data_IF_427775834664
#
_entry.id   IF_427775834664
#
_cell.length_a   1.000
_cell.length_b   1.000
_cell.length_c   1.000
_cell.angle_alpha   90.00
_cell.angle_beta   90.00
_cell.angle_gamma   90.00
#
_symmetry.space_group_name_H-M   'P 1'
#
loop_
_entity.id
_entity.type
_entity.pdbx_description
1 polymer ?
#
# COMPACT_ATOMS: atom_id res chain seq x y z
N UNK A 1 12.54 -59.41 -14.61
CA UNK A 1 11.68 -59.13 -13.49
C UNK A 1 10.95 -57.52 -14.46
N UNK A 2 9.69 -57.87 -14.85
CA UNK A 2 8.95 -57.39 -15.97
C UNK A 2 8.75 -55.63 -15.41
N UNK A 3 9.03 -54.62 -15.83
CA UNK A 3 8.27 -53.00 -15.48
C UNK A 3 6.79 -52.75 -15.94
N UNK A 4 6.45 -52.17 -15.03
CA UNK A 4 4.64 -52.40 -15.25
C UNK A 4 4.47 -50.79 -15.58
N UNK A 5 4.49 -50.65 -16.81
CA UNK A 5 3.79 -48.97 -17.46
C UNK A 5 1.94 -48.90 -17.05
N UNK A 6 1.67 -48.37 -16.25
CA UNK A 6 0.74 -48.05 -16.07
C UNK A 6 0.13 -46.38 -16.94
N UNK A 7 -0.36 -46.79 -17.93
CA UNK A 7 -0.90 -45.74 -18.78
C UNK A 7 -1.89 -44.99 -18.04
N UNK A 8 -1.61 -43.76 -17.92
CA UNK A 8 -2.66 -42.85 -17.71
C UNK A 8 -4.12 -42.70 -18.57
N UNK A 9 -5.03 -43.14 -18.03
CA UNK A 9 -6.06 -42.99 -19.11
C UNK A 9 -6.67 -41.39 -19.08
N UNK A 10 -6.58 -40.65 -20.22
CA UNK A 10 -7.29 -39.44 -20.12
C UNK A 10 -8.80 -39.25 -20.10
N UNK A 11 -9.42 -38.34 -19.33
CA UNK A 11 -10.65 -38.60 -18.84
C UNK A 11 -11.48 -37.05 -20.07
N UNK A 12 -12.43 -38.05 -20.45
CA UNK A 12 -13.19 -37.58 -21.68
C UNK A 12 -14.04 -36.09 -21.73
N UNK A 13 -13.81 -35.00 -22.69
CA UNK A 13 -15.11 -34.06 -22.70
C UNK A 13 -16.18 -34.47 -23.01
N UNK A 14 -17.24 -33.93 -21.71
CA UNK A 14 -18.44 -33.88 -22.14
C UNK A 14 -18.96 -32.44 -22.73
N UNK A 15 -19.11 -33.16 -23.80
CA UNK A 15 -20.04 -32.07 -24.87
C UNK A 15 -21.50 -31.78 -23.99
N UNK A 16 -22.18 -30.13 -23.77
CA UNK A 16 -23.54 -30.23 -23.34
C UNK A 16 -23.73 -29.14 -24.71
N UNK A 17 -24.83 -29.64 -25.84
CA UNK A 17 -25.50 -28.81 -26.96
C UNK A 17 -26.82 -28.56 -26.38
N UNK A 18 -26.94 -27.05 -26.35
CA UNK A 18 -28.11 -26.22 -26.71
C UNK A 18 -29.16 -27.05 -26.45
N UNK A 19 -30.56 -25.70 -26.12
CA UNK A 19 -31.55 -25.38 -26.26
C UNK A 19 -31.79 -24.01 -25.98
N UNK A 20 -31.98 -22.63 -26.74
CA UNK A 20 -32.96 -22.37 -27.84
C UNK A 20 -33.88 -21.85 -26.81
N UNK A 21 -33.57 -20.31 -26.20
CA UNK A 21 -34.38 -18.80 -26.94
C UNK A 21 -36.14 -18.90 -26.51
N UNK A 22 -36.12 -17.82 -26.33
CA UNK A 22 -37.03 -16.73 -26.18
C UNK A 22 -37.14 -15.00 -26.27
N UNK A 23 -37.34 -14.59 -27.13
CA UNK A 23 -37.48 -13.36 -27.75
C UNK A 23 -36.45 -12.30 -27.19
N UNK A 24 -36.01 -11.23 -28.16
CA UNK A 24 -36.63 -10.56 -29.03
C UNK A 24 -37.12 -9.20 -28.36
N UNK A 25 -36.47 -7.86 -28.30
CA UNK A 25 -37.28 -6.88 -28.70
C UNK A 25 -36.08 -6.32 -29.30
N UNK A 26 -36.73 -5.67 -30.76
CA UNK A 26 -35.77 -4.98 -31.94
C UNK A 26 -35.45 -3.45 -31.65
N UNK A 27 -34.63 -3.02 -31.59
CA UNK A 27 -33.94 -2.04 -32.82
C UNK A 27 -34.70 -0.51 -32.87
N UNK A 28 -34.38 0.25 -32.29
CA UNK A 28 -33.92 1.27 -33.53
C UNK A 28 -32.97 2.95 -32.97
N UNK A 29 -32.21 3.28 -33.71
CA UNK A 29 -31.43 3.37 -34.64
C UNK A 29 -30.04 4.31 -34.16
N UNK A 30 -28.79 4.21 -34.45
CA UNK A 30 -28.11 4.70 -35.96
C UNK A 30 -28.03 5.96 -35.92
N UNK A 31 -26.61 7.12 -35.99
CA UNK A 31 -25.40 6.10 -36.65
C UNK A 31 -24.17 7.00 -36.45
N UNK A 32 -23.41 7.58 -36.97
CA UNK A 32 -21.08 7.37 -36.20
C UNK A 32 -20.84 8.81 -36.96
N UNK A 33 -19.78 9.36 -36.41
CA UNK A 33 -18.64 9.86 -36.91
C UNK A 33 -17.53 10.31 -36.42
N UNK A 34 -16.47 9.67 -37.03
CA UNK A 34 -14.85 10.55 -37.53
C UNK A 34 -13.95 10.25 -35.48
N UNK A 35 -13.35 9.44 -35.85
CA UNK A 35 -11.56 9.72 -35.84
C UNK A 35 -10.91 11.60 -35.88
N UNK A 36 -10.73 12.22 -35.23
CA UNK A 36 -9.86 13.62 -34.72
C UNK A 36 -8.99 13.43 -33.79
N UNK A 37 -7.93 13.27 -34.37
CA UNK A 37 -6.39 13.46 -33.47
C UNK A 37 -6.13 15.07 -33.02
N UNK A 38 -6.22 15.46 -31.97
CA UNK A 38 -6.11 16.77 -31.60
C UNK A 38 -4.93 16.68 -30.24
N UNK A 39 -3.91 16.63 -30.50
CA UNK A 39 -2.71 17.26 -28.85
C UNK A 39 -3.10 18.59 -28.54
N UNK A 40 -2.55 18.77 -27.27
CA UNK A 40 -3.07 19.89 -26.10
C UNK A 40 -3.26 21.48 -26.12
N UNK A 41 -4.03 22.02 -25.46
CA UNK A 41 -4.09 23.03 -24.63
C UNK A 41 -4.01 23.04 -23.66
N UNK A 42 -2.31 23.48 -23.47
CA UNK A 42 -2.43 24.28 -22.58
C UNK A 42 -2.67 26.01 -22.44
N UNK A 43 -2.94 26.65 -21.83
CA UNK A 43 -2.59 26.88 -20.29
C UNK A 43 -3.71 27.82 -19.19
N UNK A 44 -4.11 27.73 -18.29
CA UNK A 44 -4.72 28.60 -17.76
C UNK A 44 -4.68 28.54 -16.59
N UNK A 45 -4.35 29.19 -15.50
CA UNK A 45 -4.04 28.88 -14.42
C UNK A 45 -5.19 29.47 -13.39
N UNK A 46 -5.71 28.25 -12.36
CA UNK A 46 -7.11 27.77 -11.44
C UNK A 46 -6.48 27.57 -10.84
N UNK A 47 -6.25 27.63 -9.33
CA UNK A 47 -5.12 26.94 -8.17
C UNK A 47 -5.97 25.62 -7.63
N UNK A 48 -5.77 24.50 -8.39
CA UNK A 48 -6.74 23.19 -8.51
C UNK A 48 -6.33 22.57 -7.31
N UNK A 49 -6.35 22.21 -6.58
CA UNK A 49 -6.14 21.15 -5.60
C UNK A 49 -6.12 19.96 -5.97
N UNK A 50 -4.32 19.59 -5.88
CA UNK A 50 -4.38 17.88 -6.47
C UNK A 50 -5.41 17.17 -5.52
N UNK A 51 -5.39 16.23 -6.33
CA UNK A 51 -6.45 14.73 -5.98
C UNK A 51 -5.19 13.78 -5.66
N UNK A 52 -5.88 13.65 -4.24
CA UNK A 52 -4.85 13.04 -2.69
C UNK A 52 -6.06 11.93 -2.27
N UNK A 53 -5.62 10.73 -1.99
CA UNK A 53 -5.94 9.33 -1.63
C UNK A 53 -5.59 9.57 0.54
N UNK A 54 -6.60 9.46 1.00
CA UNK A 54 -6.05 9.79 2.48
C UNK A 54 -6.67 8.35 3.15
N UNK A 55 -5.30 8.49 3.58
CA UNK A 55 -5.38 7.08 4.96
C UNK A 55 -4.97 7.67 6.33
N UNK A 56 -5.04 6.34 7.20
CA UNK A 56 -4.37 7.13 8.58
C UNK A 56 -3.59 5.80 8.88
N UNK A 57 -2.92 5.48 9.46
CA UNK A 57 -1.80 4.53 10.16
C UNK A 57 -1.81 4.25 11.60
N UNK A 58 -2.18 3.47 12.29
CA UNK A 58 -1.80 3.71 13.67
C UNK A 58 -0.96 2.41 14.28
N UNK A 59 0.22 2.81 15.25
CA UNK A 59 0.69 1.50 16.23
C UNK A 59 1.06 2.53 17.52
N UNK A 60 0.84 1.35 18.42
CA UNK A 60 0.68 1.76 20.47
C UNK A 60 0.16 3.12 20.38
N UNK A 61 1.16 4.05 20.75
CA UNK A 61 0.62 5.32 20.68
C UNK A 61 0.57 6.26 19.55
N UNK A 62 2.08 5.53 18.47
CA UNK A 62 1.94 6.49 17.20
C UNK A 62 0.77 6.34 16.13
N UNK A 63 0.23 7.92 15.94
CA UNK A 63 -0.47 8.24 14.94
C UNK A 63 0.18 8.56 13.35
N UNK A 64 -0.44 8.09 12.06
CA UNK A 64 0.39 8.78 10.83
C UNK A 64 -0.90 9.39 9.98
N UNK A 65 -1.07 10.38 9.77
CA UNK A 65 -1.81 10.73 8.66
C UNK A 65 -1.28 11.39 7.42
N UNK A 66 -1.44 9.99 6.19
CA UNK A 66 -0.94 9.81 5.04
C UNK A 66 -1.83 10.55 4.39
N UNK A 67 -1.31 11.53 3.35
CA UNK A 67 -2.06 11.80 1.79
C UNK A 67 -0.79 11.03 0.87
N UNK A 68 -2.14 10.82 -0.13
CA UNK A 68 -0.86 10.02 -1.22
C UNK A 68 -1.24 10.45 -2.58
N UNK A 69 -0.41 11.20 -3.22
CA UNK A 69 -0.53 11.44 -4.35
C UNK A 69 0.35 10.62 -5.69
N UNK A 70 -0.07 11.16 -6.83
CA UNK A 70 0.50 10.45 -8.08
C UNK A 70 1.47 11.37 -8.66
N UNK A 71 3.12 10.89 -8.93
CA UNK A 71 3.56 11.80 -8.87
C UNK A 71 3.63 12.42 -10.08
N UNK A 72 3.38 13.75 -10.38
CA UNK A 72 3.85 14.42 -11.69
C UNK A 72 5.17 14.34 -11.78
N UNK A 73 5.26 14.75 -13.24
CA UNK A 73 6.86 15.10 -13.90
C UNK A 73 7.69 16.22 -13.12
N UNK A 74 6.73 17.38 -12.57
CA UNK A 74 7.55 18.24 -12.12
C UNK A 74 7.61 18.25 -10.55
N UNK A 75 7.13 17.05 -9.93
CA UNK A 75 7.67 16.54 -8.84
C UNK A 75 9.42 15.93 -8.63
N UNK A 76 9.71 16.02 -9.64
CA UNK A 76 11.78 15.58 -9.81
C UNK A 76 12.47 16.89 -9.22
N UNK A 77 13.27 16.88 -8.26
CA UNK A 77 14.06 17.58 -7.64
C UNK A 77 14.64 18.10 -9.02
N UNK A 78 15.00 19.01 -9.37
CA UNK A 78 15.48 19.37 -10.75
C UNK A 78 16.70 20.01 -9.86
N UNK A 79 17.51 19.69 -8.87
CA UNK A 79 18.27 19.94 -8.53
C UNK A 79 19.05 19.27 -7.26
N UNK A 80 19.27 17.96 -7.83
CA UNK A 80 20.76 17.42 -6.31
C UNK A 80 20.70 16.07 -7.41
N UNK A 81 22.29 16.37 -7.91
CA UNK A 81 22.97 15.24 -8.26
C UNK A 81 23.26 14.35 -6.95
N UNK A 82 22.42 13.13 -7.33
CA UNK A 82 23.17 11.80 -6.40
C UNK A 82 22.70 10.56 -7.64
N UNK A 83 23.14 9.82 -8.05
CA UNK A 83 23.25 9.02 -8.77
C UNK A 83 22.27 7.42 -8.32
N UNK A 84 22.16 7.63 -7.23
CA UNK A 84 21.17 6.74 -6.41
C UNK A 84 19.42 7.26 -6.39
N UNK A 85 19.44 8.43 -6.77
CA UNK A 85 17.80 8.27 -6.62
C UNK A 85 16.55 7.34 -7.29
N UNK A 86 17.21 7.17 -8.33
CA UNK A 86 16.31 5.91 -9.10
C UNK A 86 15.57 4.91 -8.40
N UNK A 87 15.99 4.89 -7.78
CA UNK A 87 15.47 3.36 -6.20
C UNK A 87 14.87 4.19 -5.01
N UNK A 88 14.62 5.92 -4.93
CA UNK A 88 13.82 6.09 -3.88
C UNK A 88 12.68 6.16 -3.91
N UNK A 89 11.62 6.20 -2.54
CA UNK A 89 10.72 6.72 -2.83
C UNK A 89 10.74 8.52 -1.91
N UNK A 90 9.83 8.98 -2.97
CA UNK A 90 9.53 10.65 -2.31
C UNK A 90 8.63 10.04 -1.35
N UNK A 91 8.95 10.62 -0.01
CA UNK A 91 8.17 10.40 1.05
C UNK A 91 8.49 11.28 1.98
N UNK A 92 7.58 12.84 2.22
CA UNK A 92 8.03 13.55 3.13
C UNK A 92 7.40 13.30 4.59
N UNK A 93 8.02 13.64 6.29
CA UNK A 93 7.29 12.93 7.06
C UNK A 93 7.63 14.52 8.09
N UNK A 94 6.29 14.91 7.94
CA UNK A 94 6.83 16.51 9.24
C UNK A 94 7.77 17.24 8.20
N UNK A 95 7.25 17.75 7.22
CA UNK A 95 7.79 19.01 6.28
C UNK A 95 9.49 18.09 5.93
N UNK A 96 10.24 17.40 6.71
CA UNK A 96 11.35 16.63 6.20
C UNK A 96 11.54 15.77 5.11
N UNK A 97 12.36 15.27 4.52
CA UNK A 97 12.30 14.09 3.95
C UNK A 97 12.56 12.50 4.94
N UNK A 98 11.95 11.73 4.33
CA UNK A 98 12.07 10.48 5.36
C UNK A 98 12.88 9.62 5.92
N UNK A 99 14.14 9.96 5.04
CA UNK A 99 15.80 9.76 5.32
C UNK A 99 16.34 10.48 6.04
N UNK A 100 16.06 11.92 6.29
CA UNK A 100 16.49 12.72 7.24
C UNK A 100 15.26 12.45 8.47
N UNK A 101 14.46 12.45 8.18
CA UNK A 101 13.58 11.91 9.74
C UNK A 101 13.70 10.32 10.47
N UNK A 102 13.92 9.71 9.73
CA UNK A 102 14.72 8.29 10.23
C UNK A 102 15.86 8.01 9.82
N UNK A 103 17.12 8.29 11.07
CA UNK A 103 18.16 7.56 11.07
C UNK A 103 18.79 6.64 10.76
N UNK A 104 17.77 5.70 10.76
CA UNK A 104 18.16 3.85 10.92
C UNK A 104 17.62 3.71 9.78
N UNK A 105 18.52 2.50 8.50
CA UNK A 105 18.21 2.68 7.57
C UNK A 105 17.15 1.22 7.48
N UNK A 106 17.12 0.56 8.11
CA UNK A 106 16.00 -0.31 9.18
C UNK A 106 14.70 0.42 9.19
N UNK A 107 14.38 2.09 9.40
CA UNK A 107 13.27 2.27 9.51
C UNK A 107 12.66 2.58 8.53
N UNK A 108 13.53 3.11 7.45
CA UNK A 108 14.01 3.47 6.45
C UNK A 108 13.36 2.58 4.92
N UNK A 109 13.35 1.22 5.31
CA UNK A 109 13.06 -0.28 4.89
C UNK A 109 11.27 0.03 5.32
N UNK A 110 10.95 0.27 6.21
CA UNK A 110 9.94 -0.16 7.18
C UNK A 110 8.83 0.46 6.18
N UNK A 111 9.51 1.87 6.25
CA UNK A 111 8.79 2.79 5.53
C UNK A 111 7.86 2.61 3.89
N UNK A 112 9.12 2.20 3.78
CA UNK A 112 9.42 1.73 1.86
C UNK A 112 8.53 0.74 1.64
N UNK A 113 8.68 -0.39 2.67
CA UNK A 113 8.05 -1.64 2.38
C UNK A 113 6.86 -1.87 1.29
N UNK A 114 5.67 -1.29 1.31
CA UNK A 114 4.42 -1.41 0.69
C UNK A 114 4.76 -0.54 -0.84
N UNK A 115 5.53 0.38 -1.00
CA UNK A 115 6.30 1.05 -1.98
C UNK A 115 6.51 -0.57 -3.23
N UNK A 116 7.64 -0.87 -2.27
CA UNK A 116 8.74 -1.68 -2.50
C UNK A 116 8.19 -3.29 -3.12
N UNK A 117 6.70 -3.50 -2.05
CA UNK A 117 6.19 -4.33 -2.92
C UNK A 117 5.36 -4.56 -3.84
N UNK A 118 5.18 -3.80 -4.39
CA UNK A 118 4.39 -3.13 -5.45
C UNK A 118 4.96 -2.54 -6.77
N UNK A 119 6.27 -2.61 -6.57
CA UNK A 119 7.37 -2.02 -7.83
C UNK A 119 7.25 -0.56 -8.12
N UNK A 120 6.85 -0.31 -7.04
CA UNK A 120 5.75 0.95 -7.61
C UNK A 120 6.34 2.44 -6.69
N UNK A 121 7.86 2.23 -6.13
CA UNK A 121 8.53 3.27 -6.30
C UNK A 121 8.59 4.82 -6.59
N UNK A 122 8.79 4.59 -7.63
CA UNK A 122 8.89 5.75 -8.39
C UNK A 122 8.02 6.45 -8.85
N UNK A 123 6.45 6.02 -8.82
CA UNK A 123 4.82 6.23 -9.31
C UNK A 123 4.20 7.32 -8.01
N UNK A 124 4.12 7.18 -6.88
CA UNK A 124 3.21 7.67 -5.95
C UNK A 124 4.61 8.62 -4.99
N UNK A 125 3.81 9.91 -4.53
CA UNK A 125 4.44 10.94 -3.55
C UNK A 125 3.52 10.89 -2.23
N UNK A 126 4.04 10.56 -1.03
CA UNK A 126 3.74 10.55 0.07
C UNK A 126 3.80 11.72 0.75
N UNK A 127 2.55 12.43 1.40
CA UNK A 127 3.16 13.35 2.34
C UNK A 127 2.67 12.88 3.82
N UNK A 128 3.38 12.60 4.82
CA UNK A 128 2.65 12.51 6.09
C UNK A 128 2.53 13.63 7.40
N UNK A 129 1.56 13.14 8.37
CA UNK A 129 2.17 13.87 9.69
C UNK A 129 2.21 13.05 10.23
N UNK A 130 2.95 12.82 11.37
CA UNK A 130 3.21 11.90 12.25
C UNK A 130 3.35 12.54 13.48
N UNK A 131 2.27 12.26 14.55
CA UNK A 131 2.19 12.35 15.91
C UNK A 131 2.40 11.30 16.90
N UNK A 132 2.86 11.14 17.97
CA UNK A 132 3.20 10.32 19.30
C UNK A 132 4.08 9.51 18.88
N UNK A 133 4.19 8.44 20.49
CA UNK A 133 5.04 7.41 20.07
C UNK A 133 6.12 7.52 20.18
N UNK A 134 7.11 6.74 19.06
CA UNK A 134 8.65 6.94 19.23
C UNK A 134 9.07 5.91 17.48
N UNK A 135 10.66 6.54 17.28
CA UNK A 135 10.44 6.21 15.64
C UNK A 135 10.14 5.09 15.28
N UNK A 136 10.46 3.99 16.03
CA UNK A 136 9.81 2.84 15.46
C UNK A 136 8.24 2.39 15.22
N UNK A 137 7.69 3.06 16.19
CA UNK A 137 5.99 2.94 16.25
C UNK A 137 5.72 3.80 15.31
N UNK A 138 6.46 4.99 14.38
CA UNK A 138 6.17 5.84 14.14
C UNK A 138 6.37 5.50 12.53
N UNK A 139 7.21 4.87 12.00
CA UNK A 139 7.34 4.17 11.03
C UNK A 139 6.62 3.10 10.74
N UNK A 140 6.19 2.46 11.63
CA UNK A 140 5.29 1.32 11.36
C UNK A 140 3.66 1.77 11.40
N UNK A 141 3.75 3.24 11.87
CA UNK A 141 1.99 3.43 11.46
C UNK A 141 1.75 4.11 9.92
N UNK A 142 3.40 4.84 9.63
CA UNK A 142 3.62 5.34 8.22
C UNK A 142 3.16 4.17 7.42
N UNK A 143 3.81 3.11 7.21
CA UNK A 143 3.79 1.81 6.40
C UNK A 143 2.57 1.59 6.62
N UNK A 144 1.74 1.28 7.66
CA UNK A 144 0.48 1.09 7.62
C UNK A 144 -0.25 2.02 7.09
N UNK A 145 -0.54 3.28 7.00
CA UNK A 145 -1.12 4.18 6.47
C UNK A 145 -0.79 4.22 5.29
N UNK A 146 0.41 4.27 4.24
CA UNK A 146 0.20 3.84 3.07
C UNK A 146 0.20 2.51 2.42
N UNK A 147 0.32 1.75 3.08
CA UNK A 147 -0.45 0.68 2.65
C UNK A 147 -2.29 0.45 2.66
N UNK A 148 -2.72 1.09 3.30
CA UNK A 148 -4.61 1.47 3.05
C UNK A 148 -4.30 2.97 2.31
N UNK A 149 -3.77 3.76 2.15
CA UNK A 149 -3.90 4.66 0.95
C UNK A 149 -4.06 3.56 -0.64
N UNK A 150 -2.78 3.36 -0.39
CA UNK A 150 -2.54 2.38 -1.79
C UNK A 150 -3.66 1.39 -1.89
N UNK A 151 -4.41 0.56 -1.47
CA UNK A 151 -5.92 -0.10 -1.56
C UNK A 151 -6.90 1.09 -1.66
N UNK A 152 -6.92 1.81 -1.61
CA UNK A 152 -7.84 3.05 -1.64
C UNK A 152 -7.92 3.75 -3.34
N UNK A 153 -6.62 4.01 -4.02
CA UNK A 153 -6.05 3.81 -5.08
C UNK A 153 -6.75 3.05 -6.23
N UNK A 154 -6.48 1.68 -5.78
CA UNK A 154 -6.27 0.67 -6.57
C UNK A 154 -6.96 -0.79 -5.60
N UNK A 155 -7.92 -1.21 -5.87
CA UNK A 155 -8.55 -2.00 -4.86
C UNK A 155 -8.03 -3.79 -5.36
N UNK A 156 -7.73 -3.60 -6.70
CA UNK A 156 -6.55 -4.72 -6.83
C UNK A 156 -5.10 -5.34 -6.33
N UNK A 157 -4.46 -4.41 -5.59
CA UNK A 157 -3.32 -4.07 -4.55
C UNK A 157 -3.77 -5.01 -3.30
N UNK A 158 -5.16 -4.93 -3.01
CA UNK A 158 -5.26 -5.13 -1.62
C UNK A 158 -4.66 -6.99 -1.31
N UNK A 159 -4.85 -7.65 -2.26
CA UNK A 159 -4.92 -9.42 -2.34
C UNK A 159 -3.04 -9.58 -2.37
N UNK A 160 -1.93 -8.81 -2.81
CA UNK A 160 -1.09 -8.68 -2.80
C UNK A 160 -0.44 -7.96 -1.25
N UNK A 161 -1.06 -6.63 -0.91
CA UNK A 161 -0.82 -6.49 0.31
C UNK A 161 -1.00 -6.73 1.63
N UNK A 162 -2.20 -7.71 1.58
CA UNK A 162 -2.91 -8.94 2.55
C UNK A 162 -1.72 -9.89 2.49
N UNK A 163 -1.42 -10.39 1.30
CA UNK A 163 -0.16 -12.06 1.52
C UNK A 163 0.66 -11.15 2.09
N UNK A 164 1.40 -10.08 2.03
CA UNK A 164 2.38 -9.69 2.52
C UNK A 164 2.30 -9.09 4.22
N UNK A 165 1.05 -9.28 4.74
CA UNK A 165 0.87 -8.91 6.05
C UNK A 165 0.86 -7.03 6.74
N UNK A 166 0.21 -6.29 5.42
CA UNK A 166 0.87 -4.95 5.70
C UNK A 166 -0.62 -4.04 6.13
N UNK A 167 -1.70 -4.50 5.73
CA UNK A 167 -3.15 -4.36 6.00
C UNK A 167 -3.23 -4.67 7.14
N UNK A 168 -2.24 -5.40 8.54
CA UNK A 168 -2.52 -5.81 9.40
C UNK A 168 -1.98 -5.27 10.15
N UNK A 169 -3.34 -4.62 11.42
CA UNK A 169 -2.24 -3.73 12.52
C UNK A 169 -1.67 -4.71 13.51
N UNK A 170 -0.38 -4.37 13.70
CA UNK A 170 0.21 -4.70 15.15
C UNK A 170 -0.57 -4.93 16.65
N UNK A 171 -1.37 -5.54 17.14
CA UNK A 171 -2.03 -5.14 18.08
C UNK A 171 -1.20 -5.11 19.47
N UNK A 172 0.10 -5.39 19.62
CA UNK A 172 0.94 -5.40 20.50
C UNK A 172 1.10 -4.05 21.79
N UNK A 173 0.66 -3.88 22.43
CA UNK A 173 0.06 -2.88 23.64
C UNK A 173 1.15 -2.98 24.59
N UNK A 174 1.83 -2.16 25.34
CA UNK A 174 2.39 -2.46 26.67
C UNK A 174 1.68 -2.71 28.11
N UNK A 175 1.24 -3.99 28.65
CA UNK A 175 0.17 -4.42 29.11
C UNK A 175 0.61 -3.55 30.73
N UNK A 176 -0.62 -2.86 31.51
CA UNK A 176 -0.68 -2.38 32.40
C UNK A 176 0.17 -2.65 33.40
N UNK A 177 0.96 -2.05 34.51
CA UNK A 177 1.75 -3.23 35.84
C UNK A 177 0.14 -3.50 36.68
N UNK A 178 0.07 -4.40 36.74
CA UNK A 178 -0.57 -5.03 38.00
C UNK A 178 -0.25 -4.67 39.41
N UNK A 179 -1.12 -4.90 40.43
CA UNK A 179 -1.16 -4.44 42.21
C UNK A 179 0.23 -5.79 42.43
N UNK A 180 0.62 -5.57 43.14
CA UNK A 180 1.86 -6.40 43.98
C UNK A 180 3.02 -6.90 42.75
N UNK A 181 2.64 -6.50 41.71
CA UNK A 181 4.04 -6.36 40.62
C UNK A 181 5.02 -5.66 40.77
N UNK A 182 6.57 -5.84 40.44
CA UNK A 182 7.25 -5.23 40.43
C UNK A 182 6.87 -4.20 39.00
N UNK A 183 6.36 -5.51 37.96
CA UNK A 183 6.31 -4.95 36.44
C UNK A 183 5.10 -5.36 35.99
N UNK A 184 4.46 -5.44 34.72
CA UNK A 184 3.44 -6.13 34.15
C UNK A 184 3.24 -7.89 34.77
N UNK A 185 4.31 -8.40 34.73
CA UNK A 185 3.94 -9.31 35.22
C UNK A 185 5.22 -10.24 36.15
N UNK A 186 6.16 -9.36 36.49
CA UNK A 186 7.34 -9.11 37.33
C UNK A 186 6.77 -9.32 38.85
N UNK A 187 6.83 -10.80 39.38
CA UNK A 187 6.68 -10.92 40.69
C UNK A 187 7.90 -10.47 41.79
N UNK A 188 7.64 -10.06 42.68
CA UNK A 188 8.68 -10.19 43.38
C UNK A 188 9.26 -11.67 44.13
N UNK A 189 10.69 -12.00 44.96
CA UNK A 189 11.12 -13.23 44.96
C UNK A 189 10.29 -13.28 46.39
N UNK A 190 9.35 -14.28 46.85
CA UNK A 190 8.52 -14.87 47.80
C UNK A 190 9.86 -15.73 48.52
N UNK A 191 10.33 -16.07 49.72
CA UNK A 191 10.55 -17.19 50.79
C UNK A 191 9.93 -17.13 51.75
N UNK A 192 9.04 -18.49 51.20
CA UNK A 192 8.42 -19.56 52.12
C UNK A 192 9.18 -19.95 53.14
N UNK A 193 8.51 -19.55 54.53
CA UNK A 193 8.77 -19.96 55.40
C UNK A 193 8.30 -21.98 56.02
#
# INVERSE_FOLDING_TARGET
MATIKKTKKKPAKKELKKATNVAEIKEETKEPIKSVSVEPEEEGKTGGKEKYFYAIGRRKESVARVRLFTKKSSDLPVEKQISDEEGRALINVNNKLYTQYFSDVNLQNIVESPLKKLKSLNRFKATVLVKGGGSRGQADAVKHGIARALVLFDINFRKKLKKSGLLTRDPRVKERRKYGHKKARKSGQFSKR
#
